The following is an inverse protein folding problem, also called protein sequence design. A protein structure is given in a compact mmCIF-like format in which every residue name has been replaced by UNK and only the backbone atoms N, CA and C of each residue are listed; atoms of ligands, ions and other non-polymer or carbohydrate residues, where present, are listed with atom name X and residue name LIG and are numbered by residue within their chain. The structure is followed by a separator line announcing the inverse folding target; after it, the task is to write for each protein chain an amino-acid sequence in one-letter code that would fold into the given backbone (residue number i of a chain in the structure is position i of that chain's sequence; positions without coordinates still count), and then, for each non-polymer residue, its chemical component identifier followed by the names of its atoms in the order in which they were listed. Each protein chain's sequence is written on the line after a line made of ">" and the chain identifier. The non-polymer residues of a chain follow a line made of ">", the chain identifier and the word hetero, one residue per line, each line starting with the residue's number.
data_IF_613709209392
#
_entry.id   IF_613709209392
#
_cell.length_a   1.000
_cell.length_b   1.000
_cell.length_c   1.000
_cell.angle_alpha   90.00
_cell.angle_beta   90.00
_cell.angle_gamma   90.00
#
_symmetry.space_group_name_H-M   'P 1'
#
loop_
_entity.id
_entity.type
_entity.pdbx_description
1 polymer ?
#
# COMPACT_ATOMS: atom_id res chain seq x y z
N UNK A 1 -19.60 -0.81 -10.57
CA UNK A 1 -18.72 -0.52 -10.16
C UNK A 1 -18.13 -1.12 -10.11
N UNK A 2 -16.40 -1.00 -10.87
CA UNK A 2 -15.45 -2.28 -10.89
C UNK A 2 -14.52 -1.48 -10.32
N UNK A 3 -13.52 -3.09 -9.17
CA UNK A 3 -12.96 -2.58 -8.06
C UNK A 3 -11.92 -3.89 -8.53
N UNK A 4 -10.77 -3.84 -8.25
CA UNK A 4 -10.19 -5.26 -8.21
C UNK A 4 -9.15 -5.43 -6.96
N UNK A 5 -9.29 -6.32 -6.11
CA UNK A 5 -8.05 -6.33 -5.29
C UNK A 5 -7.04 -5.99 -5.14
N UNK A 6 -6.22 -5.15 -4.82
CA UNK A 6 -4.76 -4.56 -4.89
C UNK A 6 -3.97 -5.09 -3.68
N UNK A 7 -3.02 -5.49 -4.03
CA UNK A 7 -1.65 -4.94 -3.00
C UNK A 7 -0.97 -4.42 -3.98
N UNK A 8 -0.71 -2.47 -3.24
CA UNK A 8 -0.26 -1.99 -4.17
C UNK A 8 1.49 -1.52 -4.09
N UNK A 9 1.75 -1.60 -4.95
CA UNK A 9 3.17 -1.39 -5.42
C UNK A 9 3.24 -0.28 -6.45
N UNK A 10 4.43 0.74 -6.36
CA UNK A 10 4.42 1.48 -6.67
C UNK A 10 5.84 2.41 -7.58
N UNK A 11 5.44 3.15 -8.63
CA UNK A 11 6.20 3.80 -9.22
C UNK A 11 6.35 4.90 -8.56
N UNK A 12 7.90 5.52 -8.90
CA UNK A 12 8.54 6.23 -7.81
C UNK A 12 8.90 7.47 -8.21
N UNK A 13 8.50 8.13 -9.17
CA UNK A 13 8.99 9.51 -9.80
C UNK A 13 7.82 10.77 -10.05
N UNK A 14 7.30 11.56 -8.95
CA UNK A 14 6.48 12.57 -9.82
C UNK A 14 5.31 12.09 -9.39
N UNK A 15 4.62 11.77 -10.43
CA UNK A 15 3.36 11.11 -10.66
C UNK A 15 3.01 10.28 -11.72
N UNK A 16 2.01 9.07 -11.32
CA UNK A 16 1.71 8.42 -12.08
C UNK A 16 0.22 8.96 -12.56
N UNK A 17 -0.23 9.15 -13.61
CA UNK A 17 -1.51 9.70 -14.16
C UNK A 17 -2.68 8.76 -13.93
N UNK A 18 -3.73 9.52 -14.03
CA UNK A 18 -4.99 8.22 -14.39
C UNK A 18 -5.15 7.10 -15.77
N UNK A 19 -4.85 5.99 -15.46
CA UNK A 19 -4.92 5.27 -16.19
C UNK A 19 -4.25 4.59 -16.46
N UNK A 20 -2.74 4.49 -15.93
CA UNK A 20 -2.20 4.06 -16.10
C UNK A 20 -1.50 2.61 -15.67
N UNK A 21 -2.15 2.62 -14.19
CA UNK A 21 -1.66 1.45 -13.00
C UNK A 21 -2.88 0.58 -13.43
N UNK A 22 -2.12 -0.88 -13.49
CA UNK A 22 -3.32 -1.76 -13.35
C UNK A 22 -3.39 -2.33 -12.50
N UNK A 23 -4.35 -3.15 -12.42
CA UNK A 23 -4.72 -3.81 -10.66
C UNK A 23 -4.01 -5.04 -10.64
N UNK A 24 -3.31 -5.41 -9.47
CA UNK A 24 -1.93 -6.29 -9.54
C UNK A 24 -3.12 -7.56 -9.59
N UNK A 25 -4.17 -7.82 -8.70
CA UNK A 25 -5.21 -8.91 -8.95
C UNK A 25 -6.00 -9.22 -10.05
N UNK A 26 -5.83 -8.44 -11.07
CA UNK A 26 -6.42 -8.74 -12.49
C UNK A 26 -5.47 -9.75 -13.37
N UNK A 27 -4.02 -10.00 -12.85
CA UNK A 27 -2.91 -10.72 -13.58
C UNK A 27 -2.03 -11.78 -12.86
N UNK A 28 -2.49 -11.49 -11.37
CA UNK A 28 -1.69 -12.48 -10.50
C UNK A 28 -2.19 -13.33 -10.16
N UNK A 29 -1.68 -14.69 -10.15
CA UNK A 29 -2.03 -16.42 -10.41
C UNK A 29 -2.61 -16.68 -8.92
N UNK A 30 -1.38 -16.08 -7.80
CA UNK A 30 -1.83 -16.29 -6.44
C UNK A 30 -2.79 -15.41 -6.10
N UNK A 31 -2.88 -14.32 -5.91
CA UNK A 31 -4.52 -13.47 -5.72
C UNK A 31 -5.41 -14.16 -6.65
N UNK A 32 -5.57 -14.08 -7.70
CA UNK A 32 -6.85 -15.35 -8.33
C UNK A 32 -7.67 -16.02 -7.58
N UNK A 33 -6.32 -16.86 -7.40
CA UNK A 33 -6.30 -18.69 -6.39
C UNK A 33 -7.68 -17.74 -4.91
N UNK A 34 -6.92 -17.26 -4.74
CA UNK A 34 -7.41 -16.22 -3.09
C UNK A 34 -8.75 -16.22 -3.31
N UNK A 35 -9.30 -15.65 -4.47
CA UNK A 35 -10.29 -14.91 -5.13
C UNK A 35 -11.22 -15.87 -5.22
N UNK A 36 -10.84 -16.69 -6.10
CA UNK A 36 -11.74 -17.97 -6.39
C UNK A 36 -12.36 -18.72 -4.88
N UNK A 37 -11.33 -18.86 -4.20
CA UNK A 37 -12.49 -19.43 -2.60
C UNK A 37 -12.72 -18.84 -2.10
N UNK A 38 -12.74 -17.64 -2.01
CA UNK A 38 -13.87 -16.60 -1.71
C UNK A 38 -15.24 -16.81 -1.95
N UNK A 39 -15.99 -16.63 -0.49
CA UNK A 39 -17.75 -16.79 -1.25
C UNK A 39 -18.14 -15.84 -1.93
N UNK A 40 -18.98 -16.09 -2.69
CA UNK A 40 -19.51 -14.91 -4.16
C UNK A 40 -19.68 -13.78 -3.72
N UNK A 41 -20.20 -13.72 -2.73
CA UNK A 41 -20.35 -12.36 -1.72
C UNK A 41 -19.45 -11.82 -1.26
N UNK A 42 -18.34 -12.16 -1.00
CA UNK A 42 -17.22 -12.05 0.12
C UNK A 42 -15.86 -10.94 -1.57
N UNK A 43 -16.27 -11.52 -2.68
CA UNK A 43 -15.15 -11.56 -3.58
C UNK A 43 -15.36 -9.84 -4.34
N UNK A 44 -14.01 -9.72 -4.65
CA UNK A 44 -13.41 -8.49 -5.09
C UNK A 44 -15.20 -8.04 -6.09
N UNK A 45 -15.66 -6.64 -6.43
CA UNK A 45 -16.26 -6.37 -7.36
C UNK A 45 -16.11 -6.00 -8.92
N UNK A 46 -15.16 -6.83 -9.18
CA UNK A 46 -14.43 -6.93 -10.36
C UNK A 46 -12.97 -7.08 -10.43
N UNK A 47 -12.64 -8.53 -10.87
CA UNK A 47 -11.65 -9.16 -11.31
C UNK A 47 -11.05 -9.24 -12.95
N UNK A 48 -12.21 -9.22 -13.81
CA UNK A 48 -11.82 -9.45 -15.37
C UNK A 48 -11.15 -8.07 -16.21
N UNK A 49 -11.73 -7.04 -15.54
CA UNK A 49 -12.17 -5.89 -16.34
C UNK A 49 -10.67 -5.05 -16.70
N UNK A 50 -9.32 -5.59 -16.52
CA UNK A 50 -7.89 -5.65 -16.85
C UNK A 50 -7.71 -3.73 -17.23
N UNK A 51 -8.86 -2.96 -16.89
CA UNK A 51 -9.14 -1.57 -17.22
C UNK A 51 -7.84 -0.83 -16.23
N UNK A 52 -7.61 0.22 -16.61
CA UNK A 52 -6.66 0.77 -15.66
C UNK A 52 -7.12 1.83 -14.65
N UNK A 53 -6.21 1.41 -13.42
CA UNK A 53 -7.47 2.73 -12.64
C UNK A 53 -7.65 4.18 -13.06
N UNK A 54 -8.61 4.65 -12.95
CA UNK A 54 -8.79 6.13 -12.68
C UNK A 54 -8.49 6.87 -11.40
N UNK A 55 -7.17 6.59 -10.98
CA UNK A 55 -6.28 7.57 -10.12
C UNK A 55 -5.38 8.12 -10.28
N UNK A 56 -4.68 9.51 -10.28
CA UNK A 56 -3.48 9.71 -10.21
C UNK A 56 -2.93 9.74 -8.70
N UNK A 57 -1.85 9.56 -8.75
CA UNK A 57 -0.96 8.98 -7.68
C UNK A 57 0.52 10.51 -8.25
N UNK A 58 0.70 10.66 -6.84
CA UNK A 58 1.84 12.34 -6.81
C UNK A 58 2.99 10.92 -5.85
N UNK A 59 4.15 11.40 -5.99
CA UNK A 59 5.29 10.73 -4.78
C UNK A 59 6.04 12.15 -4.30
N UNK A 60 6.47 11.74 -3.00
CA UNK A 60 6.84 12.22 -2.37
C UNK A 60 8.33 11.01 -1.83
N UNK A 61 9.23 11.46 -2.06
CA UNK A 61 9.83 10.02 -1.03
C UNK A 61 10.67 11.32 0.28
N UNK A 62 10.33 10.30 1.07
CA UNK A 62 10.64 10.35 2.80
C UNK A 62 12.24 9.63 3.13
N UNK A 63 13.29 9.82 1.85
CA UNK A 63 14.54 8.55 2.22
C UNK A 63 15.36 9.38 2.86
N UNK A 64 16.18 9.03 3.85
CA UNK A 64 17.49 9.21 3.80
C UNK A 64 18.33 8.79 3.55
N UNK A 65 18.91 9.45 1.88
CA UNK A 65 20.09 8.73 1.09
C UNK A 65 20.93 8.03 1.86
N UNK A 66 21.60 6.48 1.13
CA UNK A 66 22.59 5.80 2.16
C UNK A 66 23.63 6.10 1.61
N UNK A 67 24.70 6.23 2.53
CA UNK A 67 26.14 6.62 2.35
C UNK A 67 27.07 5.76 1.89
N UNK A 68 26.51 5.27 0.84
CA UNK A 68 26.75 4.24 -0.79
C UNK A 68 26.44 4.23 -1.85
N UNK A 69 26.62 3.70 -2.98
CA UNK A 69 26.29 3.23 -3.79
C UNK A 69 25.27 2.20 -3.77
N UNK A 70 23.53 2.82 -4.13
CA UNK A 70 22.63 1.89 -4.74
C UNK A 70 22.87 0.95 -5.55
N UNK A 71 22.66 -0.32 -5.39
CA UNK A 71 22.56 -1.16 -6.67
C UNK A 71 21.34 -1.05 -7.39
N UNK A 72 20.22 0.20 -6.76
CA UNK A 72 19.07 0.43 -7.51
C UNK A 72 18.41 1.77 -7.69
N UNK A 73 19.83 2.66 -8.44
CA UNK A 73 19.48 3.46 -8.51
C UNK A 73 18.45 4.34 -9.16
N UNK A 74 17.54 3.59 -10.01
CA UNK A 74 15.97 4.14 -10.58
C UNK A 74 14.88 3.73 -9.36
N UNK A 75 15.32 3.31 -8.30
CA UNK A 75 14.38 3.50 -7.26
C UNK A 75 14.60 4.39 -6.27
N UNK A 76 15.92 5.08 -6.60
CA UNK A 76 16.03 6.49 -5.57
C UNK A 76 16.21 7.56 -5.87
N UNK A 77 15.33 8.08 -7.39
CA UNK A 77 15.37 8.96 -8.35
C UNK A 77 15.18 10.06 -7.08
N UNK A 78 15.44 11.20 -7.93
CA UNK A 78 15.16 12.47 -7.08
C UNK A 78 13.54 12.92 -6.78
N UNK A 79 12.74 13.66 -5.94
CA UNK A 79 11.85 14.43 -5.70
C UNK A 79 11.65 15.48 -6.85
N UNK A 80 10.25 15.56 -7.76
CA UNK A 80 9.78 16.03 -8.51
C UNK A 80 8.87 17.38 -8.01
N UNK A 81 9.07 18.53 -7.88
CA UNK A 81 8.50 19.53 -7.63
C UNK A 81 7.13 20.44 -8.67
N UNK A 82 5.94 20.48 -8.70
CA UNK A 82 5.19 20.75 -9.45
C UNK A 82 5.69 22.47 -9.51
N UNK A 83 5.89 22.85 -11.09
CA UNK A 83 6.34 24.49 -11.20
C UNK A 83 5.06 25.43 -10.40
N UNK A 84 3.81 25.26 -10.25
CA UNK A 84 2.79 26.08 -9.74
C UNK A 84 2.68 25.84 -8.27
N UNK A 85 3.35 25.29 -7.48
CA UNK A 85 3.61 24.83 -6.07
C UNK A 85 4.67 24.49 -5.80
N UNK A 86 5.56 25.21 -6.46
CA UNK A 86 7.39 25.37 -5.90
C UNK A 86 7.38 25.78 -4.74
N UNK A 87 6.47 26.77 -4.12
CA UNK A 87 6.56 27.55 -2.80
C UNK A 87 6.21 27.00 -1.64
N UNK A 88 5.37 25.73 -1.82
CA UNK A 88 4.37 24.78 -0.71
C UNK A 88 4.90 23.37 -0.97
N UNK A 89 4.75 23.13 -2.28
CA UNK A 89 4.99 21.76 -2.12
C UNK A 89 5.93 20.91 -1.01
N UNK A 90 6.81 20.96 -1.16
CA UNK A 90 8.25 20.40 -0.66
C UNK A 90 7.88 20.48 0.89
N UNK A 91 7.47 21.64 1.66
CA UNK A 91 7.35 21.81 3.08
C UNK A 91 6.15 21.40 3.27
N UNK A 92 4.99 21.31 2.53
CA UNK A 92 3.88 20.53 2.86
C UNK A 92 4.40 18.93 2.95
N UNK A 93 4.64 18.16 1.99
CA UNK A 93 5.01 16.67 2.00
C UNK A 93 6.34 16.46 3.19
N UNK A 94 6.80 17.37 2.81
CA UNK A 94 7.68 16.81 4.36
C UNK A 94 7.31 16.77 5.36
N UNK A 95 6.25 17.80 6.10
CA UNK A 95 5.87 18.26 7.32
C UNK A 95 4.82 16.69 7.34
N UNK A 96 4.12 16.72 6.62
CA UNK A 96 3.39 15.74 6.75
C UNK A 96 3.71 13.69 6.32
N UNK A 97 4.61 14.17 5.86
CA UNK A 97 5.19 12.79 5.46
C UNK A 97 6.28 12.03 6.56
N UNK A 98 7.05 13.20 7.40
CA UNK A 98 7.52 13.18 8.52
C UNK A 98 6.59 12.52 9.69
N UNK A 99 5.67 12.98 9.71
CA UNK A 99 4.43 13.03 10.99
C UNK A 99 4.18 11.00 10.62
N UNK A 100 3.51 10.89 9.16
CA UNK A 100 3.46 9.51 9.01
C UNK A 100 4.77 8.18 9.37
N UNK A 101 6.05 9.00 8.44
CA UNK A 101 7.36 8.06 9.09
C UNK A 101 7.70 7.68 9.85
N UNK A 102 7.26 8.87 11.02
CA UNK A 102 7.56 8.70 12.51
C UNK A 102 6.36 7.92 13.33
N UNK A 103 5.07 7.86 12.50
CA UNK A 103 4.24 7.04 13.23
C UNK A 103 4.35 5.37 12.68
N UNK A 104 4.71 5.22 11.75
CA UNK A 104 5.16 4.00 11.30
C UNK A 104 6.19 3.56 11.60
N UNK A 105 7.27 3.73 11.98
CA UNK A 105 8.27 3.83 12.89
C UNK A 105 8.22 3.24 14.26
N UNK A 106 6.93 3.91 14.49
CA UNK A 106 6.82 3.67 15.95
C UNK A 106 5.87 2.05 16.05
N UNK A 107 5.48 2.35 15.18
CA UNK A 107 4.27 0.33 14.89
C UNK A 107 5.53 -0.55 14.57
N UNK A 108 6.55 -0.38 13.48
CA UNK A 108 7.49 -1.19 13.54
C UNK A 108 8.40 -1.63 14.75
N UNK A 109 8.94 -0.96 15.33
CA UNK A 109 9.29 -0.60 16.63
C UNK A 109 8.64 -1.78 17.72
N UNK A 110 7.77 -1.58 17.96
CA UNK A 110 6.54 -2.24 18.61
C UNK A 110 6.09 -3.52 17.86
N UNK A 111 6.31 -3.60 16.60
CA UNK A 111 5.88 -4.80 16.12
C UNK A 111 7.48 -5.83 16.22
N UNK A 112 8.69 -5.33 15.95
CA UNK A 112 9.34 -6.04 16.43
C UNK A 112 9.89 -6.87 17.79
N UNK A 113 9.47 -5.90 18.63
CA UNK A 113 9.33 -6.17 20.12
C UNK A 113 8.15 -7.49 20.36
N UNK A 114 6.88 -6.97 20.01
CA UNK A 114 6.21 -8.04 19.71
C UNK A 114 6.61 -9.77 19.29
N UNK A 115 7.53 -9.66 18.38
CA UNK A 115 7.44 -10.87 17.63
C UNK A 115 9.00 -11.46 18.31
N UNK A 116 9.60 -10.19 19.45
CA UNK A 116 10.42 -11.23 20.22
C UNK A 116 11.53 -10.68 19.57
N UNK A 117 11.69 -9.88 18.77
CA UNK A 117 12.97 -9.26 17.81
C UNK A 117 13.85 -8.15 19.11
N UNK A 118 15.09 -7.89 18.89
CA UNK A 118 15.61 -6.21 18.60
C UNK A 118 14.90 -5.58 18.24
N UNK A 119 14.45 -4.34 19.35
CA UNK A 119 13.23 -3.24 18.91
C UNK A 119 13.27 -2.76 17.75
N UNK A 120 14.56 -2.27 17.72
CA UNK A 120 15.47 -1.37 16.15
C UNK A 120 15.44 -2.29 14.70
N UNK A 121 15.21 -3.78 14.94
CA UNK A 121 15.52 -4.71 13.79
C UNK A 121 14.80 -4.45 12.79
N UNK A 122 13.54 -4.02 12.37
CA UNK A 122 13.03 -3.16 11.52
C UNK A 122 13.58 -1.96 10.93
N UNK A 123 13.00 -0.65 11.84
CA UNK A 123 14.04 0.47 11.56
C UNK A 123 15.17 0.67 11.15
N UNK A 124 16.18 -0.23 11.54
CA UNK A 124 17.63 -0.23 11.11
C UNK A 124 17.19 -0.71 9.70
N UNK A 125 16.54 -1.96 9.39
CA UNK A 125 16.91 -2.73 8.16
C UNK A 125 16.29 -1.71 7.07
N UNK A 126 15.12 -0.83 7.65
CA UNK A 126 14.29 0.31 6.47
C UNK A 126 15.03 1.81 6.73
N UNK A 127 16.05 1.40 7.12
CA UNK A 127 17.01 3.36 7.58
C UNK A 127 17.16 4.37 6.63
N UNK A 128 17.34 3.53 5.22
CA UNK A 128 17.73 3.78 3.92
C UNK A 128 16.63 3.33 3.03
N UNK A 129 15.06 3.08 3.45
CA UNK A 129 14.98 2.44 2.51
C UNK A 129 13.69 3.79 1.28
N UNK A 130 13.42 4.11 0.33
CA UNK A 130 12.57 5.00 -0.40
C UNK A 130 11.41 4.43 -0.23
N UNK A 131 11.08 5.19 1.01
CA UNK A 131 9.67 5.17 1.74
C UNK A 131 8.93 6.82 1.01
N UNK A 132 7.62 6.37 0.72
CA UNK A 132 6.67 6.94 -0.52
C UNK A 132 5.44 7.70 0.26
N UNK A 133 5.59 8.91 0.27
CA UNK A 133 4.20 9.80 0.71
C UNK A 133 3.64 9.63 -0.58
N UNK A 134 2.42 8.87 -0.58
CA UNK A 134 1.95 9.16 -2.10
C UNK A 134 0.38 9.48 -2.01
N UNK A 135 0.08 10.82 -1.39
CA UNK A 135 -0.79 11.54 -2.44
C UNK A 135 -1.78 11.00 -3.54
N UNK A 136 -2.77 10.51 -3.61
CA UNK A 136 -3.65 9.39 -4.12
C UNK A 136 -5.40 10.34 -4.01
N UNK A 137 -5.73 10.60 -5.97
CA UNK A 137 -6.56 11.65 -6.10
C UNK A 137 -6.87 10.63 -6.80
N UNK A 138 -8.86 11.25 -7.24
CA UNK A 138 -9.95 10.32 -8.17
C UNK A 138 -11.16 11.08 -7.84
N UNK A 139 -11.48 11.01 -9.13
CA UNK A 139 -12.62 11.95 -9.80
C UNK A 139 -13.73 10.75 -9.29
N UNK A 140 -14.67 10.89 -8.33
CA UNK A 140 -15.72 10.53 -7.64
C UNK A 140 -16.99 9.88 -8.89
N UNK A 141 -16.78 10.96 -10.17
CA UNK A 141 -17.76 10.55 -11.00
C UNK A 141 -16.76 9.16 -11.65
N UNK A 142 -15.61 9.19 -11.60
CA UNK A 142 -15.01 7.74 -12.26
C UNK A 142 -14.32 6.95 -11.44
N UNK A 143 -13.95 6.69 -10.16
CA UNK A 143 -13.41 6.22 -9.27
C UNK A 143 -13.05 6.51 -7.63
N UNK A 144 -12.25 5.72 -7.11
CA UNK A 144 -12.31 6.21 -5.12
C UNK A 144 -11.08 5.33 -5.04
N UNK A 145 -10.33 5.80 -4.44
CA UNK A 145 -9.45 5.10 -3.23
C UNK A 145 -8.71 5.98 -2.06
N UNK A 146 -9.05 5.02 -0.20
CA UNK A 146 -8.25 5.28 0.66
C UNK A 146 -8.60 6.56 1.44
N UNK A 147 -8.52 6.27 3.14
CA UNK A 147 -9.89 7.23 3.99
C UNK A 147 -10.20 8.64 3.64
N UNK A 148 -11.31 9.04 3.24
CA UNK A 148 -11.14 10.12 2.36
C UNK A 148 -12.56 10.52 2.98
N UNK A 149 -13.48 11.77 2.96
CA UNK A 149 -14.24 12.63 3.10
C UNK A 149 -15.22 11.84 2.18
N UNK A 150 -14.82 10.96 1.45
CA UNK A 150 -15.93 9.55 1.26
C UNK A 150 -15.53 8.44 1.67
N UNK A 151 -16.41 7.50 2.16
CA UNK A 151 -16.04 6.07 2.44
C UNK A 151 -15.88 5.21 1.10
N UNK A 152 -15.57 4.19 1.53
CA UNK A 152 -15.68 2.95 0.15
C UNK A 152 -14.48 2.25 0.68
N UNK A 153 -13.06 2.19 1.44
CA UNK A 153 -12.52 1.64 1.84
C UNK A 153 -12.97 -0.14 2.25
N UNK A 154 -12.30 -1.27 2.00
CA UNK A 154 -12.65 -3.02 2.33
C UNK A 154 -10.92 -3.30 2.10
N UNK A 155 -11.16 -3.90 3.59
CA UNK A 155 -10.35 -4.95 3.62
C UNK A 155 -10.97 -6.46 3.89
N UNK A 156 -9.93 -7.00 3.28
CA UNK A 156 -10.03 -8.74 3.92
C UNK A 156 -9.60 -9.18 5.38
N UNK A 157 -10.43 -10.25 6.14
CA UNK A 157 -9.50 -10.83 7.08
C UNK A 157 -8.87 -12.05 6.61
N UNK A 158 -7.89 -12.29 6.66
CA UNK A 158 -6.85 -12.91 5.72
C UNK A 158 -6.94 -14.76 6.52
N UNK A 159 -8.23 -14.67 7.81
CA UNK A 159 -8.28 -15.94 8.29
C UNK A 159 -9.77 -16.78 7.94
N UNK A 160 -10.77 -15.42 7.17
CA UNK A 160 -12.30 -15.97 6.74
C UNK A 160 -12.38 -15.85 5.56
N UNK A 161 -11.27 -14.57 4.63
CA UNK A 161 -12.11 -14.46 3.64
C UNK A 161 -13.31 -13.40 3.87
N UNK A 162 -13.33 -12.70 5.02
CA UNK A 162 -14.61 -11.88 5.48
C UNK A 162 -14.44 -10.55 4.56
N UNK A 163 -14.89 -10.07 3.78
CA UNK A 163 -14.50 -8.52 3.58
C UNK A 163 -15.29 -7.57 4.25
N UNK A 164 -14.78 -6.14 4.72
CA UNK A 164 -15.11 -5.59 5.92
C UNK A 164 -14.88 -4.43 5.34
N UNK A 165 -16.29 -3.66 5.18
CA UNK A 165 -15.75 -1.89 5.49
C UNK A 165 -15.17 -1.21 6.54
N UNK A 166 -14.08 -0.88 6.07
CA UNK A 166 -13.73 0.08 7.09
C UNK A 166 -14.07 1.67 7.83
N UNK A 167 -14.53 1.54 8.40
CA UNK A 167 -14.92 2.55 9.31
C UNK A 167 -13.55 2.84 10.38
N UNK A 168 -12.36 4.50 10.16
CA UNK A 168 -12.19 4.86 11.20
C UNK A 168 -13.02 6.08 11.77
N UNK A 169 -12.92 5.53 13.77
CA UNK A 169 -13.44 6.85 14.12
C UNK A 169 -13.06 8.16 13.52
N UNK A 170 -13.63 9.08 14.29
CA UNK A 170 -13.12 11.05 13.73
C UNK A 170 -12.59 11.13 15.36
N UNK A 171 -11.26 11.99 14.71
CA UNK A 171 -10.08 11.95 15.32
C UNK A 171 -8.74 11.64 14.93
N UNK A 172 -7.82 11.30 15.33
CA UNK A 172 -6.32 11.62 14.57
C UNK A 172 -5.71 9.88 14.90
N UNK A 173 -6.79 9.55 13.98
CA UNK A 173 -6.43 7.47 13.69
C UNK A 173 -5.89 7.38 12.43
N UNK A 174 -4.75 6.63 12.38
CA UNK A 174 -4.53 5.73 11.19
C UNK A 174 -4.89 4.27 11.26
N UNK A 175 -5.03 4.05 9.81
CA UNK A 175 -4.93 2.17 9.42
C UNK A 175 -3.54 1.96 8.85
N UNK A 176 -3.08 1.14 9.81
CA UNK A 176 -1.72 0.47 9.19
C UNK A 176 -2.30 -0.89 9.15
N UNK A 177 -1.46 -1.56 8.06
CA UNK A 177 -1.51 -2.52 7.09
C UNK A 177 -0.09 -3.61 6.54
N UNK A 178 -0.31 -4.55 7.55
CA UNK A 178 1.39 -5.24 6.30
C UNK A 178 1.60 -5.15 5.05
N UNK A 179 2.49 -4.80 4.82
CA UNK A 179 2.87 -5.18 3.04
C UNK A 179 3.71 -6.53 3.02
N UNK A 180 4.21 -6.73 1.93
CA UNK A 180 4.74 -7.83 1.45
C UNK A 180 6.43 -8.10 1.59
N UNK A 181 6.95 -6.63 2.32
CA UNK A 181 8.18 -7.16 2.80
C UNK A 181 8.48 -7.40 3.72
N UNK A 182 7.09 -6.73 4.73
CA UNK A 182 7.09 -7.79 6.28
C UNK A 182 6.50 -9.48 5.85
N UNK A 183 6.11 -9.61 5.53
CA UNK A 183 5.27 -10.79 4.87
C UNK A 183 6.37 -12.06 4.71
N UNK A 184 7.08 -11.83 4.18
CA UNK A 184 8.33 -12.23 3.51
C UNK A 184 9.18 -12.37 4.96
N UNK A 185 9.76 -11.17 5.60
CA UNK A 185 10.30 -11.11 7.17
C UNK A 185 10.14 -12.43 7.66
N UNK A 186 8.91 -12.31 7.90
CA UNK A 186 7.91 -13.12 9.07
C UNK A 186 7.92 -14.61 8.48
N UNK A 187 8.22 -14.93 7.29
CA UNK A 187 7.80 -16.26 6.67
C UNK A 187 6.38 -16.60 6.73
N UNK A 188 5.74 -15.56 6.27
CA UNK A 188 4.03 -15.50 6.49
C UNK A 188 3.31 -15.72 7.35
N UNK A 189 4.03 -15.45 9.02
CA UNK A 189 3.36 -14.78 9.92
C UNK A 189 2.57 -13.96 10.52
N UNK A 190 3.18 -12.93 9.73
CA UNK A 190 2.11 -11.62 9.39
C UNK A 190 1.81 -12.03 8.24
N UNK A 191 0.96 -11.98 7.84
CA UNK A 191 0.15 -11.36 6.40
C UNK A 191 0.01 -10.29 5.96
N UNK A 192 0.38 -9.88 4.70
CA UNK A 192 0.31 -8.56 4.06
C UNK A 192 -1.23 -8.69 3.60
N UNK A 193 -1.83 -7.36 4.30
CA UNK A 193 -3.16 -6.87 4.30
C UNK A 193 -3.97 -6.88 2.48
N UNK A 194 -4.68 -7.31 2.33
CA UNK A 194 -5.83 -7.26 1.24
C UNK A 194 -6.75 -5.79 1.37
N UNK A 195 -6.88 -5.14 0.74
CA UNK A 195 -8.05 -3.88 0.29
C UNK A 195 -8.36 -3.96 -0.95
N UNK A 196 -9.57 -3.12 -1.17
CA UNK A 196 -9.87 -2.68 -2.20
C UNK A 196 -10.62 -1.35 -1.62
N UNK A 197 -11.23 -0.29 -2.64
CA UNK A 197 -11.86 1.03 -2.33
C UNK A 197 -12.87 0.99 -3.40
N UNK A 198 -14.07 0.87 -3.16
CA UNK A 198 -15.39 1.19 -4.06
C UNK A 198 -16.52 2.14 -3.71
N UNK A 199 -16.76 2.68 -4.47
CA UNK A 199 -18.31 3.28 -4.44
C UNK A 199 -19.11 2.82 -4.24
N UNK A 200 -19.25 3.17 -3.00
CA UNK A 200 -20.73 2.98 -1.87
C UNK A 200 -21.53 3.21 -1.62
N UNK A 201 -22.88 3.09 -0.78
CA UNK A 201 -24.17 3.97 -0.68
C UNK A 201 -23.45 5.01 -0.10
N UNK A 202 -22.74 4.70 1.22
CA UNK A 202 -21.97 5.41 2.12
C UNK A 202 -21.31 6.63 0.94
N UNK A 203 -20.38 6.35 0.15
CA UNK A 203 -20.04 7.56 -1.00
C UNK A 203 -21.28 8.20 -1.46
N UNK A 204 -21.92 7.66 -1.97
CA UNK A 204 -23.15 8.51 -2.77
C UNK A 204 -23.93 9.51 -1.57
N UNK A 205 -24.18 8.94 -0.59
CA UNK A 205 -24.51 9.54 0.33
C UNK A 205 -23.78 10.82 0.94
N UNK A 206 -22.54 10.61 1.03
CA UNK A 206 -21.71 11.81 1.17
C UNK A 206 -21.49 12.39 0.18
N UNK A 207 -21.47 11.84 -1.35
CA UNK A 207 -21.12 13.07 -2.72
C UNK A 207 -23.08 14.09 -2.47
N UNK A 208 -24.44 13.09 -2.40
CA UNK A 208 -25.14 14.22 -1.93
C UNK A 208 -25.47 15.25 -1.06
N UNK A 209 -24.92 15.05 0.27
CA UNK A 209 -24.37 16.06 1.38
C UNK A 209 -23.35 17.06 0.48
N UNK A 210 -22.90 16.53 -0.25
CA UNK A 210 -21.67 17.59 -0.80
C UNK A 210 -22.11 18.52 -1.49
N UNK A 211 -22.77 18.14 -2.29
CA UNK A 211 -23.43 19.01 -3.39
C UNK A 211 -24.27 19.85 -3.04
N UNK A 212 -24.74 19.56 -2.07
CA UNK A 212 -26.24 20.42 -1.12
C UNK A 212 -25.25 21.29 -0.36
N UNK A 213 -24.23 21.10 0.21
CA UNK A 213 -23.70 22.05 1.54
C UNK A 213 -22.56 22.77 0.92
N UNK A 214 -22.08 22.46 -0.34
CA UNK A 214 -21.06 23.62 -0.79
C UNK A 214 -20.55 23.02 -2.54
N UNK A 215 -21.63 23.47 -3.38
CA UNK A 215 -22.02 23.16 -4.46
C UNK A 215 -20.96 23.21 -5.73
N UNK A 216 -20.06 24.39 -5.58
CA UNK A 216 -18.81 24.75 -5.74
C UNK A 216 -17.66 23.72 -5.43
N UNK A 217 -17.61 22.60 -4.55
CA UNK A 217 -16.61 21.85 -4.40
C UNK A 217 -16.40 20.36 -5.17
N UNK A 218 -15.13 20.35 -5.78
CA UNK A 218 -14.84 19.16 -6.80
C UNK A 218 -15.42 18.32 -5.98
N UNK A 219 -15.96 16.87 -6.56
CA UNK A 219 -16.00 15.76 -6.20
C UNK A 219 -14.61 14.99 -6.26
N UNK A 220 -13.68 15.68 -5.70
CA UNK A 220 -12.55 14.83 -6.10
C UNK A 220 -12.60 14.00 -4.55
N UNK A 221 -11.85 12.82 -4.51
CA UNK A 221 -11.67 11.89 -3.26
C UNK A 221 -10.12 11.94 -3.35
N UNK A 222 -9.53 12.43 -2.24
CA UNK A 222 -8.23 12.56 -2.04
C UNK A 222 -7.60 11.71 -0.54
N UNK A 223 -7.17 10.60 -0.75
CA UNK A 223 -6.03 10.25 0.35
C UNK A 223 -4.59 10.46 0.66
N UNK A 224 -4.04 10.20 1.51
CA UNK A 224 -2.63 10.10 1.77
C UNK A 224 -2.08 9.01 2.44
N UNK A 225 -1.81 7.81 1.40
CA UNK A 225 -0.76 6.99 1.56
C UNK A 225 0.55 7.06 2.31
N UNK A 226 1.05 6.33 3.36
CA UNK A 226 2.60 6.45 3.24
C UNK A 226 3.07 4.99 3.02
N UNK A 227 3.65 4.20 2.21
CA UNK A 227 4.44 3.68 2.08
C UNK A 227 5.71 3.42 2.78
N UNK A 228 6.00 2.29 3.27
CA UNK A 228 7.36 2.86 4.19
C UNK A 228 7.94 1.39 3.82
N UNK A 229 9.34 1.47 3.75
CA UNK A 229 9.97 0.03 2.94
C UNK A 229 11.11 -0.02 3.59
N UNK A 230 11.62 -1.37 3.20
CA UNK A 230 13.76 -1.50 3.61
C UNK A 230 13.99 -1.22 2.64
N UNK A 231 15.26 -0.57 3.21
CA UNK A 231 16.70 -0.50 2.37
C UNK A 231 16.68 -1.38 0.90
N UNK A 232 16.63 -0.44 -0.31
CA UNK A 232 16.57 -1.42 -1.33
C UNK A 232 17.55 -2.63 -2.00
N UNK A 233 18.76 -2.13 -0.57
CA UNK A 233 19.52 -3.08 -0.88
C UNK A 233 19.83 -4.13 0.26
N UNK A 234 18.96 -3.96 1.18
CA UNK A 234 18.72 -5.13 2.23
C UNK A 234 18.53 -6.50 1.44
N UNK A 235 19.07 -7.54 2.00
CA UNK A 235 18.95 -8.99 1.87
C UNK A 235 17.47 -9.31 2.63
N UNK A 236 16.36 -9.32 1.20
CA UNK A 236 14.81 -9.66 1.72
C UNK A 236 15.23 -11.29 2.21
N UNK A 237 14.94 -12.04 3.32
CA UNK A 237 14.73 -13.22 3.17
C UNK A 237 14.09 -13.62 4.49
N UNK A 238 13.36 -14.45 5.31
CA UNK A 238 12.71 -15.41 6.31
C UNK A 238 13.46 -15.28 7.31
N UNK A 239 13.61 -14.68 8.84
CA UNK A 239 13.86 -14.69 9.77
C UNK A 239 13.80 -16.02 10.47
N UNK A 240 14.86 -16.76 10.61
CA UNK A 240 14.39 -18.12 11.14
C UNK A 240 13.87 -18.61 12.20
N UNK A 241 13.30 -17.92 13.42
CA UNK A 241 12.63 -18.49 14.71
C UNK A 241 11.22 -17.37 14.11
N UNK A 242 11.15 -16.99 13.24
CA UNK A 242 9.44 -16.54 12.79
C UNK A 242 8.96 -16.94 11.74
N UNK A 243 9.97 -17.75 10.82
CA UNK A 243 9.29 -18.43 9.70
C UNK A 243 9.01 -19.88 10.61
N UNK A 244 9.79 -20.70 11.57
CA UNK A 244 9.28 -21.77 12.41
C UNK A 244 7.80 -21.59 13.30
N UNK A 245 7.93 -20.66 13.25
CA UNK A 245 6.15 -20.06 14.07
C UNK A 245 5.54 -19.83 13.27
N UNK A 246 6.02 -19.19 11.77
CA UNK A 246 4.94 -19.44 11.08
C UNK A 246 4.62 -20.41 10.57
N UNK A 247 5.47 -21.77 10.30
CA UNK A 247 4.82 -23.41 10.39
C UNK A 247 4.03 -23.82 11.05
N UNK A 248 5.05 -23.64 12.26
CA UNK A 248 3.57 -24.26 13.56
C UNK A 248 2.34 -23.99 13.14
N UNK A 249 2.07 -21.98 13.20
CA UNK A 249 0.71 -21.56 13.01
C UNK A 249 0.09 -22.18 11.87
N UNK A 250 0.46 -21.84 11.31
CA UNK A 250 -0.04 -22.24 9.86
C UNK A 250 -0.41 -23.70 9.59
N UNK A 251 0.16 -24.50 9.54
CA UNK A 251 0.07 -25.92 9.50
C UNK A 251 -0.78 -26.71 8.69
N UNK A 252 -1.78 -25.65 8.72
CA UNK A 252 -3.37 -26.65 8.32
C UNK A 252 -3.18 -25.58 6.99
N UNK A 253 -2.73 -24.91 6.23
CA UNK A 253 -2.67 -23.84 5.26
C UNK A 253 -2.25 -24.88 3.74
N UNK A 254 -3.01 -24.88 3.26
CA UNK A 254 -2.63 -25.37 2.26
C UNK A 254 -1.35 -25.56 0.77
N UNK A 255 -2.02 -24.13 1.22
CA UNK A 255 -1.16 -23.01 -0.25
C UNK A 255 0.25 -22.49 0.38
N UNK A 256 0.88 -23.76 0.50
CA UNK A 256 2.53 -22.90 1.19
C UNK A 256 3.18 -21.92 -0.06
N UNK A 257 3.69 -20.65 0.89
CA UNK A 257 4.14 -20.12 -0.16
C UNK A 257 5.46 -20.40 0.51
N UNK A 258 6.32 -19.77 -1.12
CA UNK A 258 8.02 -20.05 -0.60
C UNK A 258 8.33 -18.89 -0.44
N UNK A 259 9.26 -18.42 0.44
CA UNK A 259 9.63 -16.86 0.40
C UNK A 259 11.46 -16.87 0.40
N UNK A 260 11.45 -16.98 -0.90
CA UNK A 260 12.55 -16.85 -1.66
C UNK A 260 13.55 -15.86 -1.13
N UNK A 261 15.12 -15.84 -1.07
CA UNK A 261 16.01 -14.96 -0.34
C UNK A 261 15.93 -14.07 -2.00
N UNK A 262 15.76 -12.88 -1.81
CA UNK A 262 15.96 -11.68 -3.02
C UNK A 262 16.38 -10.15 -2.03
N UNK A 263 16.84 -9.57 -3.16
CA UNK A 263 17.18 -7.88 -2.78
C UNK A 263 16.08 -7.47 -2.83
N UNK A 264 15.70 -6.89 -1.65
CA UNK A 264 14.14 -5.64 -1.70
C UNK A 264 14.11 -4.44 -2.73
N UNK A 265 15.30 -4.16 -3.15
CA UNK A 265 14.88 -3.99 -4.44
C UNK A 265 14.46 -4.60 -5.47
N UNK A 266 15.11 -5.67 -6.45
CA UNK A 266 14.27 -6.64 -6.68
C UNK A 266 12.96 -7.14 -6.59
N UNK A 267 12.63 -7.03 -4.58
CA UNK A 267 11.19 -7.37 -5.00
C UNK A 267 10.34 -6.04 -5.51
N UNK A 268 10.76 -4.90 -5.02
CA UNK A 268 10.00 -4.04 -5.63
C UNK A 268 9.70 -4.08 -6.89
N UNK A 269 11.10 -4.06 -8.05
CA UNK A 269 10.99 -3.97 -9.31
C UNK A 269 10.28 -5.31 -10.09
N UNK A 270 10.31 -6.35 -9.33
CA UNK A 270 9.17 -7.51 -9.60
C UNK A 270 8.03 -7.02 -9.88
N UNK A 271 7.45 -6.20 -8.25
CA UNK A 271 5.78 -5.91 -8.43
C UNK A 271 5.66 -4.46 -9.20
N UNK A 272 6.51 -4.08 -9.26
CA UNK A 272 6.53 -3.19 -10.38
C UNK A 272 5.97 -3.50 -11.87
N UNK A 273 6.71 -4.38 -12.16
CA UNK A 273 6.50 -5.01 -13.69
C UNK A 273 5.02 -5.65 -13.78
N UNK A 274 4.52 -6.38 -12.34
CA UNK A 274 3.39 -6.92 -12.28
C UNK A 274 1.86 -5.97 -12.48
N UNK A 275 2.18 -4.64 -12.64
CA UNK A 275 1.49 -3.72 -12.43
C UNK A 275 1.58 -2.66 -13.64
N UNK A 276 2.56 -2.88 -14.42
CA UNK A 276 2.33 -2.34 -15.95
C UNK A 276 3.66 -1.21 -15.20
N UNK A 277 4.08 -0.72 -14.42
CA UNK A 277 4.81 0.27 -14.32
C UNK A 277 6.31 0.27 -14.27
N UNK A 278 6.90 -0.49 -14.87
CA UNK A 278 7.97 -0.95 -15.25
C UNK A 278 8.36 -2.27 -16.21
N UNK A 279 8.99 -2.00 -17.34
CA UNK A 279 9.87 -2.65 -18.66
C UNK A 279 10.41 -3.65 -17.87
#
# INVERSE_FOLDING_TARGET
>A
MKCTMTISCVDQVGVTLENTEKPKCAVDEPCLRIIERLAPSERPLDIRGHHPDPKCRFFWKMQTPPPYPTAFPSLNMPNVIPARFADTWQSTLEAWGLKMKEAVEAVARMTATGLGLEREAFTDAGKYGPHLLAPTASDLIKTIHGRSRYPGLHVWARNTGRRIPVKVPAGRYLLVQAGKQLEHLTGGLVKAGYHEVVVNDGTLGAMERMKTQNPTRPLIRISSTFFWHLSSDFDLKPIPQLAEAATLRNALEEDKVNYEPMKVGTQVENELKHIALMA
#
